data_IF_179659556468
#
_entry.id   IF_179659556468
#
_cell.length_a   1.000
_cell.length_b   1.000
_cell.length_c   1.000
_cell.angle_alpha   90.00
_cell.angle_beta   90.00
_cell.angle_gamma   90.00
#
_symmetry.space_group_name_H-M   'P 1'
#
loop_
_entity.id
_entity.type
_entity.pdbx_description
1 polymer ?
#
# COMPACT_ATOMS: atom_id res chain seq x y z
N UNK A 1 7.68 12.39 16.58
CA UNK A 1 6.53 11.27 16.85
C UNK A 1 6.44 10.93 15.76
N UNK A 2 5.87 9.37 15.38
CA UNK A 2 5.32 8.84 14.46
C UNK A 2 3.83 8.92 14.03
N UNK A 3 3.33 9.15 13.10
CA UNK A 3 2.11 8.56 12.26
C UNK A 3 1.30 7.82 12.41
N UNK A 4 0.25 7.34 13.62
CA UNK A 4 -0.02 6.01 13.59
C UNK A 4 -1.21 5.85 12.06
N UNK A 5 -1.70 4.56 11.69
CA UNK A 5 -2.44 3.87 10.58
C UNK A 5 -3.45 3.14 11.06
N UNK A 6 -4.36 4.25 11.70
CA UNK A 6 -6.05 3.39 12.26
C UNK A 6 -6.95 4.46 10.96
N UNK A 7 -7.91 3.24 10.75
CA UNK A 7 -9.16 3.91 10.25
C UNK A 7 -10.12 4.76 10.93
N UNK A 8 -10.89 5.58 9.96
CA UNK A 8 -11.37 6.82 10.43
C UNK A 8 -11.07 8.00 11.06
N UNK A 9 -9.56 7.98 10.53
CA UNK A 9 -8.74 9.25 10.91
C UNK A 9 -8.22 9.89 9.33
N UNK A 10 -9.25 9.59 8.54
CA UNK A 10 -8.99 10.14 7.27
C UNK A 10 -10.29 9.59 6.31
N UNK A 11 -10.84 11.01 6.16
CA UNK A 11 -11.94 10.75 5.31
C UNK A 11 -11.72 10.74 3.88
N UNK A 12 -12.89 10.29 2.85
CA UNK A 12 -13.38 9.89 1.85
C UNK A 12 -12.52 10.42 0.60
N UNK A 13 -12.40 11.80 0.93
CA UNK A 13 -11.37 12.76 0.04
C UNK A 13 -11.05 14.12 1.27
N UNK A 14 -9.81 13.97 0.67
CA UNK A 14 -8.99 15.11 1.71
C UNK A 14 -7.47 14.49 1.95
N UNK A 15 -6.55 14.70 3.23
CA UNK A 15 -5.32 14.67 3.45
C UNK A 15 -5.53 13.28 4.03
N UNK A 16 -4.92 12.27 3.37
CA UNK A 16 -4.54 10.95 3.82
C UNK A 16 -3.22 10.96 4.54
N UNK A 17 -2.49 9.51 5.21
CA UNK A 17 -1.53 9.41 5.56
C UNK A 17 -0.14 9.88 5.30
N UNK A 18 0.24 10.52 6.08
CA UNK A 18 1.68 11.09 5.57
C UNK A 18 1.92 12.61 4.63
N UNK A 19 0.72 13.22 4.90
CA UNK A 19 0.80 14.39 3.80
C UNK A 19 0.39 13.90 2.83
N UNK A 20 -0.41 12.87 2.35
CA UNK A 20 -0.62 12.11 0.65
C UNK A 20 -2.11 12.49 0.57
N UNK A 21 -2.57 13.16 -0.90
CA UNK A 21 -3.87 13.21 -0.93
C UNK A 21 -4.74 12.22 -1.81
N UNK A 22 -5.69 12.05 -1.04
CA UNK A 22 -6.70 11.08 -1.43
C UNK A 22 -7.20 11.70 -2.73
N UNK A 23 -7.18 10.05 -4.01
CA UNK A 23 -7.42 10.42 -4.97
C UNK A 23 -6.06 10.94 -5.87
N UNK A 24 -5.28 11.60 -5.38
CA UNK A 24 -4.47 12.09 -5.91
C UNK A 24 -3.75 11.49 -7.53
N UNK A 25 -3.58 12.18 -8.46
CA UNK A 25 -3.64 11.60 -9.80
C UNK A 25 -2.16 12.40 -10.04
N UNK A 26 -0.96 12.30 -10.60
CA UNK A 26 -0.22 12.34 -11.11
C UNK A 26 0.60 12.20 -12.35
N UNK A 27 0.82 12.94 -13.21
CA UNK A 27 0.96 12.78 -14.69
C UNK A 27 2.46 12.45 -14.99
N UNK A 28 3.53 12.59 -14.05
CA UNK A 28 4.45 11.65 -14.31
C UNK A 28 5.48 11.32 -12.69
N UNK A 29 6.23 10.55 -12.93
CA UNK A 29 6.83 10.55 -11.66
C UNK A 29 6.34 9.44 -10.84
N UNK A 30 4.95 8.85 -11.13
CA UNK A 30 4.29 7.68 -10.44
C UNK A 30 5.60 6.54 -10.66
N UNK A 31 5.58 5.92 -9.35
CA UNK A 31 5.75 4.48 -9.21
C UNK A 31 4.43 3.52 -9.11
N UNK A 32 3.71 4.21 -8.37
CA UNK A 32 2.47 3.23 -8.65
C UNK A 32 1.02 3.78 -8.60
N UNK A 33 0.18 3.83 -10.15
CA UNK A 33 -0.87 4.60 -10.58
C UNK A 33 -2.26 3.98 -9.94
N UNK A 34 -2.96 4.55 -9.30
CA UNK A 34 -3.97 4.73 -8.79
C UNK A 34 -4.61 3.42 -8.43
N UNK A 35 -3.15 3.36 -7.24
CA UNK A 35 -3.22 1.98 -6.16
C UNK A 35 -3.60 2.63 -5.27
N UNK A 36 -4.68 1.24 -4.21
CA UNK A 36 -5.35 1.47 -2.85
C UNK A 36 -4.12 1.07 -2.04
N UNK A 37 -4.68 1.65 -0.55
CA UNK A 37 -3.39 1.68 0.64
C UNK A 37 -4.36 1.74 1.59
N UNK A 38 -3.03 0.58 2.08
CA UNK A 38 -3.86 -0.13 3.37
C UNK A 38 -3.14 -0.49 4.29
N UNK A 39 -3.85 -0.64 5.78
CA UNK A 39 -2.89 -1.18 7.19
C UNK A 39 -2.79 -2.73 6.82
N UNK A 40 -1.55 -2.97 8.08
CA UNK A 40 -1.49 -4.67 8.25
C UNK A 40 -3.16 -5.18 8.67
N UNK A 41 -3.56 -4.60 8.97
CA UNK A 41 -5.15 -5.09 9.74
C UNK A 41 -6.11 -5.26 8.44
N UNK A 42 -5.74 -4.89 7.34
CA UNK A 42 -6.51 -4.83 6.23
C UNK A 42 -7.48 -3.87 6.19
N UNK A 43 -7.21 -2.89 6.37
CA UNK A 43 -7.92 -1.54 6.46
C UNK A 43 -7.38 -0.67 5.39
N UNK A 44 -8.46 -0.10 4.74
CA UNK A 44 -8.18 1.17 3.65
C UNK A 44 -8.01 2.29 4.15
N UNK A 45 -7.11 2.99 3.49
CA UNK A 45 -6.04 4.59 4.06
C UNK A 45 -7.23 5.34 3.24
N UNK A 46 -6.75 4.96 1.95
CA UNK A 46 -6.83 5.71 1.06
C UNK A 46 -6.46 5.11 -0.66
N UNK A 47 -6.38 5.90 -1.68
CA UNK A 47 -6.13 5.43 -3.01
C UNK A 47 -5.64 7.04 -3.37
N UNK A 48 -4.73 6.36 -4.86
CA UNK A 48 -4.28 7.27 -5.54
C UNK A 48 -2.81 6.93 -6.40
N UNK A 49 -1.86 8.09 -7.13
CA UNK A 49 -0.57 7.89 -7.68
C UNK A 49 0.00 7.74 -6.19
N UNK A 50 1.45 7.19 -6.20
CA UNK A 50 2.37 7.28 -5.54
C UNK A 50 3.84 7.46 -6.45
N UNK A 51 4.67 8.21 -5.48
CA UNK A 51 5.62 8.60 -5.90
C UNK A 51 7.15 7.90 -5.83
N UNK A 52 8.60 7.76 -5.77
CA UNK A 52 9.33 7.43 -5.32
C UNK A 52 9.70 8.24 -3.93
N UNK A 53 9.12 9.33 -3.84
CA UNK A 53 9.55 10.51 -2.51
C UNK A 53 8.44 9.92 -1.54
N UNK A 54 7.06 9.61 -2.28
CA UNK A 54 6.25 9.24 -1.08
C UNK A 54 6.65 7.84 -0.64
N UNK A 55 6.97 6.86 -1.20
CA UNK A 55 7.73 5.79 -0.32
C UNK A 55 8.62 6.06 0.29
N UNK A 56 9.86 6.78 0.03
CA UNK A 56 10.42 7.93 0.90
C UNK A 56 10.29 8.25 2.15
N UNK A 57 8.82 9.17 2.22
CA UNK A 57 8.32 9.64 3.20
C UNK A 57 7.58 8.52 4.35
N UNK A 58 6.87 7.85 3.52
CA UNK A 58 6.06 6.96 4.57
C UNK A 58 7.04 6.15 5.27
N UNK A 59 8.18 5.62 4.28
CA UNK A 59 8.97 4.52 5.14
C UNK A 59 9.84 5.45 6.47
N UNK A 60 9.93 6.27 6.07
CA UNK A 60 10.55 7.04 7.61
C UNK A 60 9.61 7.13 8.61
N UNK A 61 8.64 7.77 8.06
CA UNK A 61 7.40 8.12 9.23
C UNK A 61 6.58 6.93 9.90
N UNK A 62 6.59 5.75 9.59
CA UNK A 62 6.05 4.83 10.07
C UNK A 62 6.39 4.07 11.35
N UNK A 63 6.08 3.65 12.52
CA UNK A 63 6.16 2.89 13.83
C UNK A 63 6.96 1.63 13.12
N UNK A 64 7.67 1.32 14.27
CA UNK A 64 8.56 -0.36 13.94
C UNK A 64 7.45 -1.48 14.00
N UNK A 65 5.89 -1.04 14.63
CA UNK A 65 5.36 -2.37 14.34
C UNK A 65 3.83 -1.99 13.24
N UNK A 66 4.41 -0.88 12.24
CA UNK A 66 3.01 -0.35 11.07
C UNK A 66 3.97 -0.51 9.76
N UNK A 67 2.46 -1.04 8.88
CA UNK A 67 2.89 -1.18 7.51
C UNK A 67 2.11 -0.89 6.94
N UNK A 68 2.44 0.44 5.72
CA UNK A 68 1.66 0.70 4.54
C UNK A 68 1.82 -0.26 3.38
N UNK A 69 0.86 -0.93 3.09
CA UNK A 69 0.56 -1.95 1.76
C UNK A 69 0.04 -1.09 0.40
N UNK A 70 0.25 -1.02 -0.62
CA UNK A 70 0.29 -0.74 -2.01
C UNK A 70 -0.49 -1.94 -2.73
N UNK A 71 -1.63 -1.64 -3.40
CA UNK A 71 -2.69 -2.76 -4.33
C UNK A 71 -2.35 -2.03 -5.51
N UNK A 72 -2.27 -3.12 -6.40
CA UNK A 72 -2.53 -2.69 -7.80
C UNK A 72 -3.35 -2.02 -8.06
N UNK A 73 -3.83 -0.94 -8.99
CA UNK A 73 -5.23 -0.60 -9.72
C UNK A 73 -6.18 -1.66 -9.97
N UNK A 74 -5.87 -2.66 -10.47
CA UNK A 74 -6.51 -4.09 -11.11
C UNK A 74 -7.20 -4.62 -9.72
N UNK A 75 -6.39 -4.99 -8.59
CA UNK A 75 -6.96 -5.20 -7.11
C UNK A 75 -7.73 -4.20 -6.68
N UNK A 76 -7.44 -3.04 -6.74
CA UNK A 76 -8.13 -1.81 -5.71
C UNK A 76 -9.38 -1.60 -6.80
N UNK A 77 -9.87 -2.05 -7.95
CA UNK A 77 -10.92 -2.08 -8.92
C UNK A 77 -11.66 -3.34 -8.91
N UNK A 78 -11.02 -4.38 -8.92
CA UNK A 78 -11.58 -5.83 -9.05
C UNK A 78 -12.59 -6.17 -7.89
N UNK A 79 -12.99 -5.59 -7.30
CA UNK A 79 -13.81 -5.47 -5.88
C UNK A 79 -14.87 -5.22 -6.74
N UNK A 80 -15.27 -4.37 -8.06
CA UNK A 80 -16.11 -4.21 -8.93
C UNK A 80 -17.39 -5.19 -9.20
N UNK A 81 -16.44 -6.72 -9.21
CA UNK A 81 -16.94 -8.06 -10.05
C UNK A 81 -18.41 -8.59 -9.33
N UNK A 82 -18.45 -8.18 -8.15
CA UNK A 82 -19.51 -8.88 -7.10
C UNK A 82 -20.16 -7.56 -6.26
N UNK A 83 -20.93 -6.67 -6.39
CA UNK A 83 -21.34 -5.68 -5.53
C UNK A 83 -21.30 -5.42 -4.46
N UNK A 84 -19.76 -5.12 -3.53
CA UNK A 84 -19.44 -5.87 -2.28
C UNK A 84 -20.27 -4.39 -1.49
N UNK A 85 -20.49 -4.48 -0.63
CA UNK A 85 -20.91 -3.48 0.34
C UNK A 85 -20.14 -2.24 0.24
N UNK A 86 -20.09 -1.22 0.42
CA UNK A 86 -19.02 -0.31 1.11
C UNK A 86 -18.34 -0.54 2.23
N UNK A 87 -18.78 -1.03 3.11
CA UNK A 87 -18.17 -1.27 3.99
C UNK A 87 -16.74 -2.55 3.70
N UNK A 88 -17.26 -3.96 2.65
CA UNK A 88 -16.18 -4.72 2.33
C UNK A 88 -14.73 -3.93 1.36
N UNK A 89 -15.41 -3.16 0.23
CA UNK A 89 -14.31 -1.83 0.05
C UNK A 89 -13.29 -1.31 1.00
N UNK A 90 -14.21 -0.61 2.22
CA UNK A 90 -12.92 -0.23 2.92
C UNK A 90 -12.20 -0.91 4.20
N UNK A 91 -12.72 -2.82 4.49
CA UNK A 91 -11.85 -3.39 5.33
C UNK A 91 -11.91 -4.98 4.76
N UNK A 92 -11.35 -4.78 3.74
CA UNK A 92 -11.41 -6.57 3.09
C UNK A 92 -10.79 -7.20 3.46
N UNK A 93 -9.71 -7.22 4.52
CA UNK A 93 -9.13 -7.95 5.44
C UNK A 93 -7.99 -8.74 5.03
N UNK A 94 -7.20 -9.22 6.29
CA UNK A 94 -5.80 -9.06 6.32
C UNK A 94 -5.14 -10.02 5.17
N UNK A 95 -6.89 -11.01 4.64
CA UNK A 95 -6.02 -12.27 3.65
C UNK A 95 -6.14 -11.52 2.33
N UNK A 96 -7.15 -10.87 2.06
CA UNK A 96 -7.83 -10.27 0.53
C UNK A 96 -6.09 -8.94 0.40
N UNK A 97 -5.74 -8.01 1.46
CA UNK A 97 -4.64 -7.45 1.27
C UNK A 97 -3.34 -7.95 1.13
N UNK A 98 -2.84 -9.11 2.13
CA UNK A 98 -1.80 -10.06 1.65
C UNK A 98 -1.89 -10.55 0.36
N UNK A 99 -2.49 -11.30 -0.16
CA UNK A 99 -2.87 -11.71 -1.51
C UNK A 99 -2.52 -10.94 -2.31
N UNK A 100 -2.79 -9.64 -2.48
CA UNK A 100 -3.22 -8.48 -3.54
C UNK A 100 -1.99 -7.77 -3.92
N UNK A 101 -0.91 -7.87 -2.27
CA UNK A 101 0.26 -6.88 -2.03
C UNK A 101 0.92 -6.41 -3.33
N UNK A 102 1.01 -5.34 -3.91
CA UNK A 102 2.13 -5.15 -4.69
C UNK A 102 3.47 -4.52 -4.47
N UNK A 103 3.27 -3.75 -3.18
CA UNK A 103 4.36 -3.36 -2.78
C UNK A 103 3.94 -3.00 -1.02
N UNK A 104 5.09 -3.34 -0.12
CA UNK A 104 4.86 -2.93 0.89
C UNK A 104 5.72 -2.61 1.76
N UNK A 105 5.51 -1.22 2.49
CA UNK A 105 6.32 -0.35 2.60
C UNK A 105 6.31 -0.10 4.56
N UNK A 106 7.23 -0.59 5.56
CA UNK A 106 7.61 -1.00 6.29
C UNK A 106 8.76 0.42 7.24
N UNK A 107 9.38 0.46 8.07
CA UNK A 107 9.96 1.72 8.72
C UNK A 107 11.27 1.25 8.14
N UNK A 108 11.74 2.03 7.54
CA UNK A 108 12.97 2.38 6.49
C UNK A 108 13.14 1.18 5.30
N UNK A 109 12.36 0.42 4.89
CA UNK A 109 12.37 -0.66 4.19
C UNK A 109 11.21 -0.99 3.22
N UNK A 110 11.45 -0.85 2.12
CA UNK A 110 10.72 -1.12 1.18
C UNK A 110 10.79 -2.50 0.19
N UNK A 111 9.23 -3.00 0.13
CA UNK A 111 9.10 -4.20 -0.42
C UNK A 111 8.58 -4.28 -1.51
N UNK A 112 9.07 -5.00 -2.64
CA UNK A 112 8.03 -5.78 -4.03
C UNK A 112 7.92 -6.91 -4.02
N UNK A 113 6.44 -7.11 -3.98
CA UNK A 113 6.14 -8.64 -4.18
C UNK A 113 6.35 -8.87 -5.26
N UNK A 114 7.02 -9.69 -5.65
CA UNK A 114 7.46 -10.68 -6.41
C UNK A 114 8.06 -12.11 -6.48
N UNK A 115 6.69 -13.15 -7.27
CA UNK A 115 7.46 -14.67 -7.19
C UNK A 115 8.16 -14.73 -8.16
N UNK A 116 9.07 -13.74 -9.25
CA UNK A 116 9.79 -14.16 -10.20
C UNK A 116 11.27 -13.82 -9.24
N UNK A 117 11.86 -15.20 -9.68
CA UNK A 117 13.33 -15.07 -8.64
C UNK A 117 14.53 -14.70 -9.43
N UNK A 118 14.07 -13.89 -10.48
CA UNK A 118 14.90 -12.78 -10.99
C UNK A 118 14.61 -11.16 -10.69
N UNK A 119 13.82 -11.18 -10.46
CA UNK A 119 13.02 -9.66 -10.12
C UNK A 119 14.40 -8.30 -9.69
N UNK A 120 14.53 -7.56 -10.39
CA UNK A 120 15.53 -6.61 -10.20
C UNK A 120 14.73 -5.84 -8.45
N UNK A 121 16.25 -5.84 -7.98
CA UNK A 121 16.23 -4.82 -6.27
C UNK A 121 15.83 -3.15 -6.59
N UNK A 122 16.07 -3.33 -7.83
CA UNK A 122 15.86 -1.67 -8.56
C UNK A 122 14.21 -1.92 -9.47
N UNK A 123 13.31 -1.23 -9.14
CA UNK A 123 12.22 -0.62 -9.59
C UNK A 123 11.57 0.89 -9.49
N UNK A 124 11.74 1.13 -11.00
CA UNK A 124 11.79 2.92 -11.78
C UNK A 124 12.04 3.46 -10.76
N UNK A 125 13.60 3.51 -10.41
CA UNK A 125 14.11 4.15 -9.46
C UNK A 125 14.21 3.92 -8.04
N UNK A 126 13.11 2.90 -7.97
CA UNK A 126 13.24 2.66 -6.36
C UNK A 126 14.04 1.57 -5.47
N UNK A 127 14.81 1.54 -4.82
CA UNK A 127 15.34 0.59 -3.83
C UNK A 127 14.33 -0.13 -3.35
N UNK A 128 14.13 -1.63 -3.42
CA UNK A 128 13.57 -2.50 -3.02
C UNK A 128 13.92 -4.26 -2.86
N UNK A 129 13.54 -4.35 -1.68
CA UNK A 129 13.82 -5.61 -1.31
C UNK A 129 12.57 -6.55 -1.84
N UNK A 130 12.73 -8.22 -2.22
CA UNK A 130 11.79 -8.52 -3.22
C UNK A 130 11.43 -9.36 -1.95
N UNK A 131 10.22 -9.93 -1.82
CA UNK A 131 9.17 -10.70 -1.29
C UNK A 131 8.57 -11.53 -2.12
N UNK A 132 8.74 -12.80 -1.79
CA UNK A 132 7.63 -14.00 -2.51
C UNK A 132 6.20 -13.36 -1.30
N UNK A 133 4.94 -13.92 -2.25
CA UNK A 133 3.96 -13.56 -1.91
C UNK A 133 3.48 -14.51 -0.52
N UNK A 134 4.27 -15.55 0.20
CA UNK A 134 4.41 -16.08 1.47
C UNK A 134 4.92 -15.44 2.13
N UNK A 135 6.13 -14.56 2.36
CA UNK A 135 7.05 -14.07 2.86
C UNK A 135 6.34 -12.55 3.10
N UNK A 136 5.64 -11.77 2.04
CA UNK A 136 4.81 -10.76 2.00
C UNK A 136 3.62 -10.96 3.34
N UNK A 137 3.08 -12.06 3.08
CA UNK A 137 1.74 -12.23 3.89
C UNK A 137 2.28 -12.88 5.39
N UNK A 138 3.10 -13.34 5.50
CA UNK A 138 4.02 -13.38 6.99
C UNK A 138 4.31 -12.22 7.78
N UNK A 139 4.85 -11.47 6.46
CA UNK A 139 4.81 -9.99 7.25
C UNK A 139 3.92 -9.36 7.91
N UNK A 140 2.82 -9.06 7.00
CA UNK A 140 2.09 -8.44 7.19
C UNK A 140 1.00 -8.86 8.37
N UNK A 141 0.95 -10.08 8.33
CA UNK A 141 0.21 -10.98 9.84
C UNK A 141 0.99 -10.91 11.25
N UNK A 142 2.29 -10.25 11.18
CA UNK A 142 3.58 -10.55 12.00
C UNK A 142 3.30 -9.05 13.05
#
# INVERSE_FOLDING_TARGET
>A
MGQQLVRGMYPHVGVGPFGLSIAQMRFEGKVAHNCGWYNKSGEKLGWGDLSIEDFGQISRYLMDDEIFVVLSESATNDFAGALPTEESLQAPGVEYVAENAMFIIAKRRVYRVDDSPIAPKHWRGLIVEILTREAATALIKS
#
